data_IF_457271739085
#
_entry.id   IF_457271739085
#
_cell.length_a   1.000
_cell.length_b   1.000
_cell.length_c   1.000
_cell.angle_alpha   90.00
_cell.angle_beta   90.00
_cell.angle_gamma   90.00
#
_symmetry.space_group_name_H-M   'P 1'
#
loop_
_entity.id
_entity.type
_entity.pdbx_description
1 polymer ?
#
# COMPACT_ATOMS: atom_id res chain seq x y z
N UNK A 1 -2.72 25.89 -18.91
CA UNK A 1 -4.11 25.44 -18.59
C UNK A 1 -5.07 25.15 -19.59
N UNK A 2 -5.17 25.31 -20.61
CA UNK A 2 -6.27 24.81 -21.37
C UNK A 2 -5.67 23.05 -21.92
N UNK A 3 -4.83 22.54 -22.47
CA UNK A 3 -4.40 21.30 -22.82
C UNK A 3 -5.35 20.32 -21.92
N UNK A 4 -5.51 20.57 -20.80
CA UNK A 4 -6.37 19.10 -19.98
C UNK A 4 -7.40 19.57 -20.09
N UNK A 5 -8.69 20.31 -20.06
CA UNK A 5 -9.71 20.39 -20.38
C UNK A 5 -9.99 20.22 -22.03
N UNK A 6 -9.26 20.25 -23.02
CA UNK A 6 -9.41 20.03 -24.04
C UNK A 6 -9.17 18.92 -24.13
N UNK A 7 -8.40 17.91 -23.71
CA UNK A 7 -8.14 16.71 -23.67
C UNK A 7 -9.44 15.77 -23.48
N UNK A 8 -9.95 16.15 -21.80
CA UNK A 8 -10.96 15.45 -21.37
C UNK A 8 -12.26 16.15 -22.48
N UNK A 9 -12.38 16.68 -23.04
CA UNK A 9 -13.36 16.86 -23.82
C UNK A 9 -13.18 16.00 -24.77
N UNK A 10 -11.99 16.12 -25.80
CA UNK A 10 -11.46 15.14 -26.51
C UNK A 10 -11.99 13.86 -26.22
N UNK A 11 -11.66 13.35 -25.02
CA UNK A 11 -11.86 11.82 -24.94
C UNK A 11 -13.34 11.65 -24.06
N UNK A 12 -13.80 12.14 -24.12
CA UNK A 12 -15.51 12.59 -23.89
C UNK A 12 -16.65 12.37 -25.29
N UNK A 13 -15.77 13.23 -25.61
CA UNK A 13 -16.50 13.25 -27.53
C UNK A 13 -16.10 11.59 -28.14
N UNK A 14 -14.88 11.43 -28.10
CA UNK A 14 -14.52 10.08 -28.35
C UNK A 14 -15.47 8.69 -28.21
N UNK A 15 -16.52 9.00 -26.65
CA UNK A 15 -17.38 8.06 -26.81
C UNK A 15 -18.89 7.77 -27.00
N UNK A 16 -18.98 6.44 -27.62
CA UNK A 16 -20.57 6.23 -27.97
C UNK A 16 -21.29 6.43 -26.40
N UNK A 17 -22.50 6.64 -26.65
CA UNK A 17 -23.63 6.60 -26.22
C UNK A 17 -23.95 5.53 -25.20
N UNK A 18 -23.46 4.31 -25.69
CA UNK A 18 -23.36 3.24 -25.62
C UNK A 18 -22.62 2.89 -24.18
N UNK A 19 -21.49 3.33 -25.13
CA UNK A 19 -20.21 2.76 -23.84
C UNK A 19 -20.12 4.27 -22.58
N UNK A 20 -20.66 5.16 -22.75
CA UNK A 20 -20.92 6.16 -21.56
C UNK A 20 -22.24 5.47 -21.01
N UNK A 21 -23.17 5.04 -21.13
CA UNK A 21 -24.28 4.35 -20.33
C UNK A 21 -24.06 3.36 -20.09
N UNK A 22 -23.38 2.43 -20.24
CA UNK A 22 -22.41 1.09 -19.97
C UNK A 22 -21.44 1.88 -18.17
N UNK A 23 -20.58 2.64 -18.67
CA UNK A 23 -19.86 3.02 -17.57
C UNK A 23 -20.48 3.92 -16.39
N UNK A 24 -21.63 4.71 -16.60
CA UNK A 24 -22.34 4.92 -15.88
C UNK A 24 -23.20 4.57 -15.00
N UNK A 25 -23.91 3.29 -15.86
CA UNK A 25 -24.69 1.76 -14.86
C UNK A 25 -23.47 1.15 -14.44
N UNK A 26 -21.96 0.74 -14.71
CA UNK A 26 -21.50 0.46 -13.70
C UNK A 26 -20.45 1.11 -12.33
N UNK A 27 -20.54 2.49 -12.53
CA UNK A 27 -20.32 3.49 -11.56
C UNK A 27 -21.29 3.80 -10.27
N UNK A 28 -22.58 3.29 -10.82
CA UNK A 28 -23.54 3.37 -10.09
C UNK A 28 -24.23 2.07 -9.32
N UNK A 29 -23.57 0.86 -9.94
CA UNK A 29 -24.09 -0.76 -9.47
C UNK A 29 -22.92 -0.63 -8.50
N UNK A 30 -23.42 -1.21 -6.69
CA UNK A 30 -22.72 -1.79 -6.06
C UNK A 30 -22.56 -3.12 -6.16
N UNK A 31 -20.98 -3.13 -6.43
CA UNK A 31 -20.50 -4.64 -6.36
C UNK A 31 -19.50 -4.70 -5.20
N UNK A 32 -20.47 -5.80 -4.57
CA UNK A 32 -19.43 -6.50 -3.33
C UNK A 32 -18.36 -7.33 -4.12
N UNK A 33 -16.71 -6.84 -3.33
CA UNK A 33 -16.21 -7.63 -3.38
C UNK A 33 -15.61 -8.46 -2.50
N UNK A 34 -15.27 -9.39 -1.80
CA UNK A 34 -14.95 -10.08 -0.66
C UNK A 34 -13.43 -9.92 -0.43
N UNK A 35 -13.84 -9.49 1.38
CA UNK A 35 -12.67 -8.78 1.55
C UNK A 35 -11.51 -9.95 1.67
N UNK A 36 -10.69 -9.75 1.25
CA UNK A 36 -9.24 -11.04 1.33
C UNK A 36 -8.11 -10.58 2.47
N UNK A 37 -7.87 -10.86 3.67
CA UNK A 37 -7.08 -10.38 4.25
C UNK A 37 -6.04 -10.60 3.88
N UNK A 38 -5.06 -10.22 3.13
CA UNK A 38 -3.72 -10.88 2.71
C UNK A 38 -2.62 -10.31 4.05
N UNK A 39 -2.06 -11.65 4.21
CA UNK A 39 -1.09 -11.77 5.37
C UNK A 39 0.52 -11.49 4.58
N UNK A 40 1.21 -11.11 5.64
CA UNK A 40 2.48 -11.18 5.60
C UNK A 40 3.18 -10.24 4.27
N UNK A 41 2.68 -9.58 3.43
CA UNK A 41 3.13 -8.35 2.37
C UNK A 41 2.67 -7.05 3.18
N UNK A 42 3.76 -6.49 2.78
CA UNK A 42 3.78 -4.98 3.41
C UNK A 42 3.34 -4.08 2.77
N UNK A 43 2.00 -3.60 2.88
CA UNK A 43 0.74 -2.31 2.47
C UNK A 43 1.41 -1.70 2.45
N UNK A 44 1.39 -0.17 2.01
CA UNK A 44 1.26 0.89 1.96
C UNK A 44 0.19 1.60 1.03
N UNK A 45 -0.82 2.49 2.46
CA UNK A 45 -2.28 2.81 1.38
C UNK A 45 -1.39 4.67 1.18
N UNK A 46 -1.84 4.88 0.53
CA UNK A 46 -1.69 6.46 0.05
C UNK A 46 -2.99 6.94 -0.43
N UNK A 47 -2.98 7.77 0.93
CA UNK A 47 -4.26 8.31 1.09
C UNK A 47 -4.62 9.58 1.13
N UNK A 48 -5.72 10.60 0.53
CA UNK A 48 -5.63 12.20 0.11
C UNK A 48 -6.59 12.51 1.05
N UNK A 49 -6.57 14.09 1.91
CA UNK A 49 -7.41 14.29 3.18
C UNK A 49 -8.69 15.21 2.03
N UNK A 50 -8.35 16.03 1.59
CA UNK A 50 -9.51 16.68 0.16
C UNK A 50 -10.52 15.62 -0.72
N UNK A 51 -11.55 16.62 -0.75
CA UNK A 51 -12.54 15.77 -1.68
C UNK A 51 -12.22 14.76 -2.93
N UNK A 52 -12.00 13.83 -2.44
CA UNK A 52 -12.23 12.57 -3.48
C UNK A 52 -13.51 11.67 -3.67
N UNK A 53 -13.23 10.86 -4.42
CA UNK A 53 -14.65 10.39 -5.66
C UNK A 53 -14.85 9.33 -4.20
N UNK A 54 -13.83 8.65 -3.38
CA UNK A 54 -14.49 7.50 -2.54
C UNK A 54 -15.04 7.93 -1.18
N UNK A 55 -16.02 7.77 -0.28
CA UNK A 55 -16.19 8.23 0.50
C UNK A 55 -15.54 7.91 1.79
N UNK A 56 -15.67 8.48 2.94
CA UNK A 56 -15.27 8.33 4.45
C UNK A 56 -15.43 6.72 4.92
N UNK A 57 -16.77 6.03 4.44
CA UNK A 57 -16.82 4.91 4.95
C UNK A 57 -16.47 3.84 3.86
N UNK A 58 -15.92 3.94 2.61
CA UNK A 58 -14.81 2.82 2.17
C UNK A 58 -13.87 3.16 2.33
N UNK A 59 -13.09 4.47 2.90
CA UNK A 59 -11.85 4.29 3.23
C UNK A 59 -11.81 3.78 4.56
N UNK A 60 -12.78 4.02 5.52
CA UNK A 60 -12.69 2.92 6.94
C UNK A 60 -12.87 1.87 6.78
N UNK A 61 -13.44 1.45 5.48
CA UNK A 61 -14.01 -0.69 5.54
C UNK A 61 -12.19 -0.67 5.09
N UNK A 62 -11.54 -0.27 4.47
CA UNK A 62 -10.31 -0.25 3.52
C UNK A 62 -8.97 -0.56 4.77
N UNK A 63 -9.41 0.48 6.08
CA UNK A 63 -8.19 0.57 6.73
C UNK A 63 -8.39 -0.42 7.77
N UNK A 64 -9.79 -1.39 8.02
CA UNK A 64 -9.95 -2.93 8.66
C UNK A 64 -9.43 -3.64 8.21
N UNK A 65 -9.48 -3.89 6.72
CA UNK A 65 -8.80 -5.29 6.06
C UNK A 65 -7.31 -4.75 5.93
N UNK A 66 -6.55 -4.08 6.25
CA UNK A 66 -5.30 -3.89 5.91
C UNK A 66 -4.85 -3.48 7.57
N UNK A 67 -5.08 -3.30 8.83
CA UNK A 67 -4.77 -3.25 10.22
C UNK A 67 -3.13 -2.99 10.08
N UNK A 68 -2.08 -3.61 9.69
CA UNK A 68 -1.29 -3.38 9.74
C UNK A 68 -0.14 -2.26 8.15
N UNK A 69 -1.18 -1.69 7.63
CA UNK A 69 -0.17 -0.71 6.43
C UNK A 69 -0.08 -0.04 6.92
N UNK A 70 1.02 0.64 6.52
CA UNK A 70 1.79 1.84 6.79
C UNK A 70 0.61 2.97 5.70
N UNK A 71 -0.05 4.03 7.04
CA UNK A 71 -0.77 5.08 6.10
C UNK A 71 0.66 6.47 5.59
N UNK A 72 0.20 6.67 4.53
CA UNK A 72 0.86 8.33 4.11
C UNK A 72 -0.41 8.92 3.43
N UNK A 73 -0.54 10.07 4.21
CA UNK A 73 -1.53 10.82 3.99
C UNK A 73 -0.86 12.29 3.29
N UNK A 74 -1.97 12.80 2.43
CA UNK A 74 -1.48 13.51 1.62
C UNK A 74 -2.61 14.45 1.88
N UNK A 75 -1.79 15.81 2.07
CA UNK A 75 -2.87 17.07 2.16
C UNK A 75 -4.28 17.63 1.40
N UNK A 76 -3.22 17.35 0.07
CA UNK A 76 -4.27 17.53 -1.30
C UNK A 76 -3.78 16.67 -2.21
N UNK A 77 -4.77 16.35 -3.29
CA UNK A 77 -4.45 15.48 -4.15
C UNK A 77 -5.11 15.21 -4.89
N UNK A 78 -6.75 15.36 -4.84
CA UNK A 78 -7.91 14.97 -5.45
C UNK A 78 -7.99 13.35 -5.72
N UNK A 79 -8.44 12.95 -6.56
CA UNK A 79 -8.60 11.73 -7.35
C UNK A 79 -7.47 10.95 -7.80
N UNK A 80 -6.23 11.74 -8.34
CA UNK A 80 -5.23 11.39 -9.04
C UNK A 80 -3.55 12.09 -8.49
N UNK A 81 -3.53 11.59 -7.01
CA UNK A 81 -2.11 12.37 -6.76
C UNK A 81 -1.55 11.99 -6.95
N UNK A 82 -1.05 10.99 -7.74
CA UNK A 82 0.22 10.83 -9.05
C UNK A 82 0.69 11.66 -9.80
N UNK A 83 -0.96 12.47 -10.27
CA UNK A 83 -0.59 13.68 -11.05
C UNK A 83 -0.15 15.22 -10.50
N UNK A 84 -0.76 15.64 -9.42
CA UNK A 84 -1.00 16.47 -8.88
C UNK A 84 0.24 16.70 -7.95
N UNK A 85 0.11 15.80 -6.86
CA UNK A 85 1.40 15.43 -6.35
C UNK A 85 2.51 14.18 -6.19
N UNK A 86 3.13 14.55 -7.49
CA UNK A 86 3.83 13.41 -7.89
C UNK A 86 5.10 13.31 -6.95
N UNK A 87 5.63 14.77 -6.58
CA UNK A 87 6.70 14.19 -6.00
C UNK A 87 6.54 13.67 -4.49
N UNK A 88 5.36 14.04 -3.75
CA UNK A 88 4.95 13.54 -2.35
C UNK A 88 4.60 11.76 -2.68
N UNK A 89 4.03 11.54 -3.88
CA UNK A 89 3.58 9.81 -4.47
C UNK A 89 4.86 9.35 -4.29
N UNK A 90 6.00 10.02 -5.02
CA UNK A 90 7.08 9.16 -5.74
C UNK A 90 8.15 9.32 -4.17
N UNK A 91 7.77 9.58 -3.22
CA UNK A 91 8.72 9.50 -2.17
C UNK A 91 8.22 8.82 -1.27
N UNK A 92 6.66 8.76 -1.12
CA UNK A 92 6.00 7.53 -0.19
C UNK A 92 6.52 6.26 -1.23
N UNK A 93 6.16 5.67 -1.98
CA UNK A 93 6.72 4.93 -3.07
C UNK A 93 8.41 4.44 -2.61
N UNK A 94 9.29 5.23 -2.60
CA UNK A 94 10.49 5.11 -2.24
C UNK A 94 10.64 4.74 -1.03
N UNK A 95 9.94 5.03 0.46
CA UNK A 95 9.91 5.03 1.73
C UNK A 95 9.40 3.12 1.33
N UNK A 96 8.62 2.77 0.80
CA UNK A 96 7.72 1.61 0.71
C UNK A 96 8.97 0.69 0.37
N UNK A 97 9.50 1.04 -0.75
CA UNK A 97 10.49 0.44 -1.39
C UNK A 97 11.94 0.28 -0.42
N UNK A 98 12.50 0.87 0.10
CA UNK A 98 13.48 1.03 1.00
C UNK A 98 13.48 -0.10 2.18
N UNK A 99 12.36 -0.87 2.56
CA UNK A 99 12.09 -1.85 3.59
C UNK A 99 12.91 -3.28 2.74
N UNK A 100 12.84 -3.55 1.26
CA UNK A 100 13.13 -4.25 0.83
C UNK A 100 14.70 -4.81 0.38
N UNK A 101 15.35 -3.21 0.59
CA UNK A 101 17.00 -2.82 0.55
C UNK A 101 17.29 -4.29 0.79
N UNK A 102 18.82 -5.07 0.38
CA UNK A 102 19.43 -5.89 0.60
C UNK A 102 18.54 -7.42 1.34
N UNK A 103 17.36 -7.52 0.39
CA UNK A 103 16.26 -8.75 0.27
C UNK A 103 16.87 -8.91 -0.99
N UNK A 104 16.01 -10.41 -1.38
CA UNK A 104 16.15 -10.56 -2.52
C UNK A 104 14.75 -10.08 -3.44
N UNK A 105 13.86 -9.01 -2.34
CA UNK A 105 12.50 -8.20 -2.89
C UNK A 105 13.39 -7.11 -3.45
N UNK A 106 14.82 -6.45 -3.53
CA UNK A 106 15.03 -5.06 -3.75
C UNK A 106 14.48 -4.71 -5.12
N UNK A 107 14.02 -3.56 -5.56
CA UNK A 107 13.83 -2.84 -6.89
C UNK A 107 14.88 -2.38 -7.49
N UNK A 108 16.04 -2.55 -6.32
CA UNK A 108 17.45 -1.62 -6.84
C UNK A 108 18.37 -2.93 -7.19
N UNK A 109 19.61 -2.66 -8.27
CA UNK A 109 20.38 -3.50 -8.07
C UNK A 109 21.57 -3.43 -6.58
N UNK A 110 21.75 -4.64 -6.32
CA UNK A 110 23.02 -4.19 -4.99
C UNK A 110 24.00 -3.41 -5.21
N UNK A 111 23.99 -3.05 -6.55
CA UNK A 111 25.45 -2.38 -7.20
C UNK A 111 25.32 -1.00 -7.00
N UNK A 112 24.27 -0.28 -6.91
CA UNK A 112 23.52 1.34 -7.56
C UNK A 112 23.56 1.24 -5.65
N UNK A 113 23.05 0.69 -4.93
CA UNK A 113 23.34 1.05 -3.26
C UNK A 113 24.38 1.55 -2.49
N UNK A 114 23.97 3.52 -2.13
CA UNK A 114 25.35 3.74 -1.55
C UNK A 114 25.01 2.66 -0.19
N UNK A 115 26.46 2.69 0.74
CA UNK A 115 26.67 2.24 1.84
C UNK A 115 26.32 3.07 3.55
N UNK A 116 25.64 4.18 2.80
CA UNK A 116 24.82 5.22 3.86
C UNK A 116 23.10 4.62 3.56
N UNK A 117 22.66 4.01 2.48
CA UNK A 117 21.32 3.81 2.79
C UNK A 117 21.26 1.88 3.36
N UNK A 118 22.10 1.48 3.37
CA UNK A 118 22.24 0.09 4.03
C UNK A 118 22.41 0.43 5.69
N UNK A 119 22.78 1.62 5.96
CA UNK A 119 22.72 1.63 7.75
C UNK A 119 21.56 1.95 8.49
N UNK A 120 20.57 2.73 7.35
CA UNK A 120 19.17 3.17 7.96
C UNK A 120 18.61 2.21 8.64
N UNK A 121 18.55 0.88 7.46
CA UNK A 121 17.86 -0.34 8.03
C UNK A 121 18.26 -1.01 9.30
N UNK A 122 19.55 -1.14 9.07
CA UNK A 122 19.64 -1.58 10.68
C UNK A 122 19.33 -0.93 11.93
N UNK A 123 18.97 0.41 12.07
CA UNK A 123 18.70 0.98 13.03
C UNK A 123 17.47 0.99 13.57
N UNK A 124 16.28 0.58 12.35
CA UNK A 124 14.95 0.43 12.24
C UNK A 124 14.25 -0.93 12.61
N UNK A 125 14.89 -1.88 12.47
CA UNK A 125 14.71 -3.76 12.70
C UNK A 125 14.95 -4.08 13.38
N UNK A 126 15.10 -3.37 14.80
CA UNK A 126 15.63 -3.88 16.48
C UNK A 126 14.59 -4.15 16.88
N UNK A 127 12.98 -4.29 16.77
CA UNK A 127 11.98 -4.63 17.67
C UNK A 127 11.33 -6.53 17.10
N UNK A 128 12.03 -6.96 18.46
CA UNK A 128 11.21 -8.27 18.55
C UNK A 128 11.75 -8.80 17.34
N UNK A 129 13.12 -10.14 17.77
CA UNK A 129 13.10 -11.28 18.06
C UNK A 129 13.35 -11.23 19.25
N UNK A 130 11.84 -12.48 19.70
CA UNK A 130 11.94 -12.94 20.85
C UNK A 130 13.03 -13.77 21.00
N UNK A 131 13.76 -14.43 21.76
CA UNK A 131 14.64 -15.70 21.74
C UNK A 131 13.90 -16.88 22.05
N UNK A 132 13.72 -17.95 20.92
CA UNK A 132 13.52 -19.27 21.09
C UNK A 132 13.95 -20.01 21.83
N UNK A 133 12.79 -20.34 23.72
CA UNK A 133 13.77 -20.98 24.48
C UNK A 133 13.28 -22.30 23.99
N UNK A 134 14.75 -23.18 23.53
CA UNK A 134 14.65 -24.48 23.23
C UNK A 134 14.05 -25.40 24.45
N UNK A 135 13.02 -26.45 23.69
CA UNK A 135 12.68 -27.44 24.88
C UNK A 135 13.49 -28.10 25.77
N UNK A 136 13.58 -28.37 27.30
CA UNK A 136 13.90 -29.47 27.70
C UNK A 136 12.96 -30.73 27.69
N UNK A 137 13.52 -31.63 26.88
CA UNK A 137 12.89 -33.10 27.01
C UNK A 137 14.03 -34.15 27.95
N UNK A 138 13.51 -34.35 29.14
CA UNK A 138 14.37 -35.39 29.67
C UNK A 138 12.93 -35.90 30.08
N UNK A 139 12.56 -37.22 29.78
CA UNK A 139 12.33 -38.86 30.26
C UNK A 139 13.09 -38.98 31.15
N UNK A 140 12.60 -39.51 32.16
CA UNK A 140 12.72 -40.88 33.04
C UNK A 140 12.58 -41.27 34.48
N UNK A 141 11.42 -42.10 34.41
CA UNK A 141 11.17 -43.85 35.45
C UNK A 141 11.54 -43.65 36.87
N UNK A 142 10.64 -43.82 37.40
CA UNK A 142 10.96 -44.95 38.52
C UNK A 142 10.73 -44.66 39.90
N UNK A 143 9.48 -45.45 40.50
CA UNK A 143 9.37 -46.26 41.82
C UNK A 143 9.00 -45.93 42.93
N UNK A 144 7.77 -46.60 43.18
CA UNK A 144 7.45 -47.12 44.61
C UNK A 144 7.62 -46.72 46.06
N UNK A 145 7.12 -45.72 46.62
CA UNK A 145 6.75 -47.34 47.89
C UNK A 145 5.27 -46.54 48.17
#
# INVERSE_FOLDING_TARGET
MVGAIDFMVDRLESLSQSELASRLTLNCQNSYVEPHKIKDVAVTIIDVFDQSALSHEVKEEMYKLYPDAKRAHLKTGGNFPYLCRSAEVNLYIQIHLRQFHGTRYAAIDPAMVSAEELDVQRTRCGGDSDPEEEPQDSATASRQH
#
